data_IF_128176171830
#
_entry.id   IF_128176171830
#
_cell.length_a   1.000
_cell.length_b   1.000
_cell.length_c   1.000
_cell.angle_alpha   90.00
_cell.angle_beta   90.00
_cell.angle_gamma   90.00
#
_symmetry.space_group_name_H-M   'P 1'
#
loop_
_entity.id
_entity.type
_entity.pdbx_description
1 polymer ?
#
# COMPACT_ATOMS: atom_id res chain seq x y z
N UNK A 1 -25.58 3.15 -0.51
CA UNK A 1 -24.67 4.39 -1.13
C UNK A 1 -23.85 4.19 -1.22
N UNK A 2 -23.06 4.26 -2.69
CA UNK A 2 -21.39 4.09 -3.11
C UNK A 2 -21.26 5.08 -3.13
N UNK A 3 -19.81 5.71 -2.90
CA UNK A 3 -19.30 7.37 -2.79
C UNK A 3 -19.50 7.79 -4.46
N UNK A 4 -20.02 6.80 -5.18
CA UNK A 4 -20.33 7.57 -6.68
C UNK A 4 -21.50 8.53 -6.47
N UNK A 5 -22.25 8.34 -5.72
CA UNK A 5 -23.55 8.58 -5.64
C UNK A 5 -23.42 10.01 -4.59
N UNK A 6 -22.49 10.00 -3.47
CA UNK A 6 -22.28 10.96 -2.47
C UNK A 6 -21.73 12.21 -3.66
N UNK A 7 -20.53 11.86 -4.50
CA UNK A 7 -20.08 12.79 -5.52
C UNK A 7 -21.08 13.54 -6.28
N UNK A 8 -21.87 12.44 -6.92
CA UNK A 8 -23.13 13.11 -7.73
C UNK A 8 -23.82 14.15 -7.11
N UNK A 9 -24.19 13.77 -5.54
CA UNK A 9 -25.10 14.83 -5.05
C UNK A 9 -24.42 16.19 -4.60
N UNK A 10 -23.40 16.14 -4.10
CA UNK A 10 -22.59 16.88 -3.90
C UNK A 10 -22.13 18.08 -5.09
N UNK A 11 -22.19 17.42 -6.15
CA UNK A 11 -22.07 18.10 -7.38
C UNK A 11 -23.08 18.86 -7.80
N UNK A 12 -24.68 17.81 -7.61
CA UNK A 12 -25.46 18.74 -7.81
C UNK A 12 -26.00 19.57 -7.07
N UNK A 13 -25.66 19.55 -5.61
CA UNK A 13 -26.57 20.02 -4.92
C UNK A 13 -25.70 21.85 -4.49
N UNK A 14 -24.23 21.76 -5.30
CA UNK A 14 -23.36 22.67 -5.55
C UNK A 14 -23.85 23.39 -7.07
N UNK A 15 -24.79 23.05 -7.78
CA UNK A 15 -25.67 23.45 -9.33
C UNK A 15 -24.22 23.39 -10.51
N UNK A 16 -23.25 22.33 -10.00
CA UNK A 16 -21.87 22.31 -11.02
C UNK A 16 -22.26 21.28 -12.08
N UNK A 17 -21.46 21.61 -13.20
CA UNK A 17 -21.73 20.82 -14.29
C UNK A 17 -20.31 19.17 -13.79
N UNK A 18 -20.73 18.46 -14.81
CA UNK A 18 -19.17 17.65 -14.49
C UNK A 18 -17.95 17.80 -14.94
N UNK A 19 -17.67 18.87 -15.49
CA UNK A 19 -16.53 19.72 -16.15
C UNK A 19 -16.28 20.76 -15.13
N UNK A 20 -17.14 21.47 -14.79
CA UNK A 20 -16.93 22.62 -13.89
C UNK A 20 -16.39 21.41 -12.63
N UNK A 21 -17.02 20.61 -11.71
CA UNK A 21 -16.68 19.85 -11.06
C UNK A 21 -15.32 19.04 -10.86
N UNK A 22 -15.08 18.79 -12.58
CA UNK A 22 -13.47 18.73 -12.62
C UNK A 22 -12.84 19.10 -12.83
N UNK A 23 -12.65 20.66 -12.92
CA UNK A 23 -11.84 22.07 -12.68
C UNK A 23 -11.64 21.90 -11.22
N UNK A 24 -12.21 22.01 -10.43
CA UNK A 24 -12.09 22.60 -9.12
C UNK A 24 -10.92 21.25 -8.84
N UNK A 25 -10.82 20.30 -9.15
CA UNK A 25 -9.98 18.78 -8.79
C UNK A 25 -9.07 18.75 -9.44
N UNK A 26 -8.77 19.06 -10.84
CA UNK A 26 -7.97 19.04 -12.25
C UNK A 26 -8.10 17.91 -12.60
N UNK A 27 -9.43 17.25 -12.84
CA UNK A 27 -9.80 15.75 -13.34
C UNK A 27 -10.30 16.41 -14.97
N UNK A 28 -10.42 15.52 -15.42
CA UNK A 28 -11.25 15.50 -16.52
C UNK A 28 -13.00 15.28 -16.53
N UNK A 29 -13.66 15.85 -17.21
CA UNK A 29 -15.30 15.64 -17.31
C UNK A 29 -15.14 13.99 -17.05
N UNK A 30 -14.95 13.28 -17.89
CA UNK A 30 -14.82 11.59 -18.37
C UNK A 30 -14.11 11.04 -16.64
N UNK A 31 -13.16 11.05 -15.98
CA UNK A 31 -13.19 11.04 -14.42
C UNK A 31 -13.88 11.00 -13.69
N UNK A 32 -14.82 12.41 -13.37
CA UNK A 32 -15.78 12.31 -12.26
C UNK A 32 -17.26 11.76 -13.14
N UNK A 33 -17.52 11.47 -14.09
CA UNK A 33 -18.68 10.77 -14.98
C UNK A 33 -18.27 9.50 -14.20
N UNK A 34 -17.20 8.83 -14.41
CA UNK A 34 -16.28 7.51 -13.80
C UNK A 34 -16.54 7.20 -12.66
N UNK A 35 -16.26 8.23 -11.52
CA UNK A 35 -16.69 8.16 -9.75
C UNK A 35 -18.03 8.11 -9.64
N UNK A 36 -18.76 8.95 -10.74
CA UNK A 36 -20.14 8.97 -10.28
C UNK A 36 -20.79 7.71 -10.86
N UNK A 37 -20.41 6.70 -11.47
CA UNK A 37 -20.95 5.82 -12.14
C UNK A 37 -20.25 4.57 -11.77
N UNK A 38 -19.59 4.62 -11.02
CA UNK A 38 -18.82 3.86 -9.63
C UNK A 38 -17.80 3.16 -10.91
N UNK A 39 -17.27 3.25 -11.60
CA UNK A 39 -16.37 2.84 -12.71
C UNK A 39 -14.88 3.12 -12.20
N UNK A 40 -14.69 4.08 -11.60
CA UNK A 40 -13.23 4.46 -10.75
C UNK A 40 -13.74 5.29 -9.13
N UNK A 41 -12.60 5.15 -8.82
CA UNK A 41 -12.60 5.90 -7.19
C UNK A 41 -11.67 7.19 -6.94
N UNK A 42 -11.95 8.23 -6.60
CA UNK A 42 -11.36 9.16 -6.82
C UNK A 42 -10.15 8.97 -5.77
N UNK A 43 -8.94 9.40 -5.42
CA UNK A 43 -7.68 9.33 -4.72
C UNK A 43 -7.81 10.15 -3.29
N UNK A 44 -7.51 9.97 -2.46
CA UNK A 44 -7.34 10.20 -0.81
C UNK A 44 -6.78 11.73 -0.61
N UNK A 45 -6.37 12.24 -1.70
CA UNK A 45 -6.29 13.65 -1.57
C UNK A 45 -7.51 14.38 -2.38
N UNK A 46 -8.35 13.95 -3.10
CA UNK A 46 -8.78 14.69 -4.32
C UNK A 46 -10.24 14.37 -3.17
N UNK A 47 -10.46 12.84 -2.10
CA UNK A 47 -11.54 12.94 -1.19
C UNK A 47 -11.41 13.84 -0.02
N UNK A 48 -10.05 14.59 0.46
CA UNK A 48 -10.01 15.40 1.30
C UNK A 48 -10.14 16.37 0.38
N UNK A 49 -9.99 16.80 -0.17
CA UNK A 49 -10.11 18.43 -0.83
C UNK A 49 -11.61 18.18 -1.42
N UNK A 50 -12.82 17.74 -1.57
CA UNK A 50 -14.03 17.67 -1.66
C UNK A 50 -14.48 17.64 -0.56
N UNK A 51 -13.93 17.07 0.70
CA UNK A 51 -14.51 17.12 2.09
C UNK A 51 -14.44 19.02 2.50
N UNK A 52 -13.30 19.02 2.23
CA UNK A 52 -12.86 20.66 2.84
C UNK A 52 -13.46 21.64 1.71
N UNK A 53 -13.59 21.09 0.55
CA UNK A 53 -14.21 21.99 -0.53
C UNK A 53 -15.99 22.44 -0.09
N UNK A 54 -16.43 21.51 0.15
CA UNK A 54 -17.83 21.72 0.47
C UNK A 54 -18.64 20.96 1.91
N UNK A 55 -17.30 21.57 3.07
CA UNK A 55 -17.40 20.96 4.05
C UNK A 55 -18.32 19.84 4.56
N UNK A 56 -18.21 19.17 4.01
CA UNK A 56 -18.26 17.66 4.59
C UNK A 56 -17.37 16.54 5.30
N UNK A 57 -17.85 16.31 6.05
CA UNK A 57 -16.75 14.60 6.55
C UNK A 57 -16.63 14.03 6.05
N UNK A 58 -15.13 13.76 5.90
CA UNK A 58 -15.26 12.67 5.42
C UNK A 58 -15.79 11.72 5.87
N UNK A 59 -15.72 11.23 6.76
CA UNK A 59 -16.49 10.14 7.40
C UNK A 59 -17.72 9.75 6.70
N UNK A 60 -18.81 11.08 6.62
CA UNK A 60 -19.83 10.87 5.95
C UNK A 60 -19.17 10.95 3.91
N UNK A 61 -18.54 11.35 3.43
CA UNK A 61 -17.99 10.67 2.15
C UNK A 61 -17.96 9.30 1.92
N UNK A 62 -17.58 8.65 3.18
CA UNK A 62 -16.55 7.29 2.86
C UNK A 62 -17.80 6.22 3.51
N UNK A 63 -18.19 6.74 4.33
CA UNK A 63 -19.39 5.90 5.34
C UNK A 63 -20.15 4.84 4.79
N UNK A 64 -20.66 4.61 3.58
CA UNK A 64 -20.80 3.47 2.96
C UNK A 64 -20.66 3.10 1.97
N UNK A 65 -19.42 2.65 1.76
CA UNK A 65 -18.56 2.03 1.01
C UNK A 65 -17.59 1.30 1.53
N UNK A 66 -17.91 -0.23 2.22
CA UNK A 66 -16.91 -0.89 2.68
C UNK A 66 -15.84 -1.34 1.42
N UNK A 67 -15.96 -1.13 0.62
CA UNK A 67 -14.90 -1.66 -0.58
C UNK A 67 -13.92 -0.41 -0.87
N UNK A 68 -13.94 0.68 -0.57
CA UNK A 68 -12.95 1.63 -0.78
C UNK A 68 -12.10 2.03 0.66
N UNK A 69 -12.66 1.74 1.93
CA UNK A 69 -11.94 1.59 3.14
C UNK A 69 -11.22 0.53 3.28
N UNK A 70 -11.55 -0.77 2.96
CA UNK A 70 -11.26 -2.06 2.49
C UNK A 70 -9.56 -1.88 1.93
N UNK A 71 -9.60 -1.39 0.66
CA UNK A 71 -8.91 -0.72 -0.20
C UNK A 71 -7.57 -0.35 0.29
N UNK A 72 -7.93 0.89 1.12
CA UNK A 72 -6.86 1.60 1.76
C UNK A 72 -6.49 1.06 3.23
N UNK A 73 -7.17 0.58 3.96
CA UNK A 73 -6.15 -0.76 4.73
C UNK A 73 -5.27 -1.67 4.15
N UNK A 74 -5.65 -2.17 3.12
CA UNK A 74 -5.08 -3.33 2.23
C UNK A 74 -3.75 -2.27 1.86
N UNK A 75 -3.78 -1.58 1.38
CA UNK A 75 -2.65 -0.52 0.87
C UNK A 75 -1.78 -0.10 2.08
N UNK A 76 -2.15 0.36 2.71
CA UNK A 76 -0.95 0.53 3.92
C UNK A 76 -0.46 -1.01 4.63
N UNK A 77 -1.65 -1.89 5.06
CA UNK A 77 -1.11 -3.09 5.44
C UNK A 77 -0.07 -3.77 4.54
N UNK A 78 -0.17 -3.96 3.09
CA UNK A 78 1.05 -3.89 2.48
C UNK A 78 2.21 -3.32 1.98
N UNK A 79 2.14 -2.11 2.32
CA UNK A 79 3.21 -1.38 2.45
C UNK A 79 4.24 -1.39 3.61
N UNK A 80 3.68 -1.75 4.68
CA UNK A 80 4.70 -2.09 5.88
C UNK A 80 5.24 -3.30 5.41
N UNK A 81 4.60 -4.23 4.96
CA UNK A 81 4.60 -5.69 5.36
C UNK A 81 6.25 -5.75 4.01
N UNK A 82 5.55 -5.12 3.12
CA UNK A 82 6.71 -5.03 2.28
C UNK A 82 8.34 -4.07 2.00
N UNK A 83 8.09 -3.20 3.21
CA UNK A 83 8.98 -2.62 3.23
C UNK A 83 9.25 -3.46 5.11
N UNK A 84 9.01 -4.08 5.50
CA UNK A 84 9.81 -5.30 6.03
C UNK A 84 10.48 -6.51 5.43
N UNK A 85 9.80 -6.89 4.69
CA UNK A 85 10.47 -7.67 3.51
C UNK A 85 11.62 -7.03 3.15
N UNK A 86 11.60 -6.04 2.46
CA UNK A 86 13.02 -5.30 1.82
C UNK A 86 14.24 -5.04 2.89
N UNK A 87 13.82 -4.78 4.48
CA UNK A 87 14.90 -5.26 4.81
C UNK A 87 15.57 -6.29 5.11
N UNK A 88 15.02 -7.64 4.79
CA UNK A 88 14.93 -8.96 5.49
C UNK A 88 16.02 -9.38 4.06
N UNK A 89 16.19 -9.06 2.65
CA UNK A 89 16.37 -9.13 1.78
C UNK A 89 17.61 -8.11 0.97
N UNK A 90 17.79 -7.04 2.00
CA UNK A 90 19.15 -6.75 1.84
C UNK A 90 20.12 -7.16 3.10
N UNK A 91 19.75 -7.76 4.00
CA UNK A 91 20.46 -8.06 4.73
C UNK A 91 20.90 -10.02 4.59
N UNK A 92 20.07 -10.51 4.08
CA UNK A 92 20.09 -11.90 3.26
C UNK A 92 21.09 -11.52 2.54
N UNK A 93 21.16 -10.93 1.45
CA UNK A 93 22.00 -11.06 0.20
C UNK A 93 23.15 -9.93 0.60
N UNK A 94 23.58 -9.01 1.27
CA UNK A 94 24.87 -8.57 2.27
C UNK A 94 25.37 -9.71 2.94
N UNK A 95 24.65 -10.60 3.98
CA UNK A 95 25.25 -12.17 4.36
C UNK A 95 25.79 -12.87 2.82
N UNK A 96 24.95 -12.99 2.29
CA UNK A 96 25.52 -14.07 1.28
C UNK A 96 26.93 -13.59 0.34
N UNK A 97 26.86 -12.05 0.17
CA UNK A 97 28.19 -11.30 -0.52
C UNK A 97 29.36 -11.42 0.54
N UNK A 98 29.37 -11.27 2.18
CA UNK A 98 30.17 -11.50 2.79
C UNK A 98 30.59 -12.32 2.54
N UNK A 99 30.03 -13.69 2.62
CA UNK A 99 30.47 -15.39 2.37
C UNK A 99 31.46 -15.67 0.87
N UNK A 100 31.10 -15.07 0.34
CA UNK A 100 31.27 -15.25 -1.12
C UNK A 100 32.56 -14.70 -1.31
N UNK A 101 32.70 -13.41 -0.99
CA UNK A 101 33.76 -12.05 -0.92
C UNK A 101 35.31 -13.01 -0.10
N UNK A 102 34.65 -13.62 1.02
CA UNK A 102 35.69 -14.75 1.85
C UNK A 102 36.43 -15.44 0.92
N UNK A 103 35.76 -16.07 -0.18
CA UNK A 103 36.27 -17.21 -1.62
C UNK A 103 37.69 -16.72 -1.75
N UNK A 104 38.16 -15.90 -1.84
CA UNK A 104 39.62 -15.19 -2.25
C UNK A 104 40.00 -14.40 -0.97
N UNK A 105 39.90 -14.31 0.05
CA UNK A 105 40.74 -14.18 1.17
C UNK A 105 41.90 -14.78 1.61
N UNK A 106 42.90 -14.44 1.76
CA UNK A 106 44.33 -15.48 2.19
C UNK A 106 44.29 -15.72 3.45
N UNK A 107 43.65 -14.58 4.59
CA UNK A 107 43.95 -15.32 5.91
C UNK A 107 42.95 -16.25 6.66
N UNK A 108 43.26 -17.22 7.25
CA UNK A 108 42.63 -18.51 8.07
C UNK A 108 41.91 -18.04 9.14
N UNK A 109 42.35 -16.90 10.12
CA UNK A 109 41.24 -16.58 10.67
C UNK A 109 40.13 -15.74 10.85
N UNK A 110 40.63 -14.78 10.09
CA UNK A 110 39.30 -13.48 9.43
C UNK A 110 37.99 -14.49 8.81
N UNK A 111 38.86 -15.39 8.22
CA UNK A 111 38.27 -16.10 7.37
C UNK A 111 36.91 -17.03 7.90
N UNK A 112 37.12 -17.63 9.33
CA UNK A 112 36.22 -18.59 9.63
C UNK A 112 35.24 -17.70 10.88
N UNK A 113 35.71 -16.24 11.04
CA UNK A 113 35.04 -15.42 11.87
C UNK A 113 34.07 -14.95 11.09
N UNK A 114 34.26 -14.63 9.39
CA UNK A 114 33.34 -13.64 8.72
C UNK A 114 32.42 -14.60 8.12
N UNK A 115 32.71 -15.63 7.98
CA UNK A 115 31.52 -16.91 7.69
C UNK A 115 30.96 -17.06 8.85
N UNK A 116 30.89 -17.33 10.02
CA UNK A 116 29.96 -17.42 11.28
C UNK A 116 29.46 -16.31 11.25
N UNK A 117 29.60 -15.08 10.92
CA UNK A 117 28.76 -14.14 10.89
C UNK A 117 27.64 -14.02 9.95
N UNK A 118 28.39 -14.35 8.60
CA UNK A 118 27.54 -14.45 7.42
C UNK A 118 26.28 -15.24 7.45
N UNK A 119 26.60 -16.63 7.82
CA UNK A 119 25.68 -17.81 8.53
C UNK A 119 24.57 -17.09 9.34
N UNK A 120 24.99 -16.72 10.24
CA UNK A 120 23.94 -15.99 11.48
C UNK A 120 22.98 -15.04 10.48
N UNK A 121 23.69 -14.26 9.86
CA UNK A 121 22.77 -13.14 9.32
C UNK A 121 21.47 -14.03 8.49
N UNK A 122 22.39 -14.60 7.30
CA UNK A 122 21.68 -15.62 6.66
C UNK A 122 20.45 -16.34 7.09
N UNK A 123 20.38 -16.92 8.29
CA UNK A 123 19.77 -17.40 8.77
C UNK A 123 18.81 -16.75 9.92
N UNK A 124 19.26 -15.67 10.27
CA UNK A 124 18.24 -14.56 10.89
C UNK A 124 17.11 -14.36 9.67
N UNK A 125 18.17 -13.71 8.59
CA UNK A 125 17.04 -13.44 7.86
C UNK A 125 16.22 -14.37 7.03
N UNK A 126 16.40 -16.10 6.53
CA UNK A 126 15.56 -16.79 6.56
C UNK A 126 14.52 -16.79 7.64
N UNK A 127 14.53 -17.14 8.91
CA UNK A 127 13.52 -16.72 9.64
C UNK A 127 12.56 -15.74 9.68
N UNK A 128 13.63 -14.55 9.72
CA UNK A 128 12.55 -13.36 9.84
C UNK A 128 11.50 -13.01 8.42
N UNK A 129 11.66 -13.85 7.22
CA UNK A 129 11.27 -14.16 6.13
C UNK A 129 9.93 -14.94 5.87
N UNK A 130 10.55 -16.13 6.32
CA UNK A 130 9.52 -17.31 6.77
C UNK A 130 8.76 -16.53 7.72
N UNK A 131 8.27 -15.81 8.42
CA UNK A 131 7.78 -15.40 9.30
C UNK A 131 7.00 -14.45 8.76
N UNK A 132 7.78 -13.39 7.82
CA UNK A 132 6.29 -12.29 7.28
C UNK A 132 6.04 -12.72 5.92
N UNK A 133 6.72 -14.04 5.11
CA UNK A 133 5.41 -14.52 3.96
C UNK A 133 4.64 -15.26 4.66
N UNK A 134 4.88 -15.99 5.92
CA UNK A 134 3.30 -15.86 6.36
C UNK A 134 2.24 -15.05 6.97
N UNK A 135 2.80 -13.74 7.31
CA UNK A 135 1.56 -12.78 7.48
C UNK A 135 0.94 -12.62 6.35
N UNK A 136 1.68 -12.41 5.26
CA UNK A 136 0.95 -11.77 3.90
C UNK A 136 -0.10 -13.10 3.53
N UNK A 137 0.77 -14.60 3.80
CA UNK A 137 -0.39 -15.56 3.06
C UNK A 137 -1.79 -15.31 3.98
N UNK A 138 -1.75 -15.26 5.63
CA UNK A 138 -2.59 -15.21 6.28
C UNK A 138 -3.65 -13.99 5.80
N UNK A 139 -2.86 -12.52 5.70
CA UNK A 139 -3.93 -11.60 5.01
C UNK A 139 -4.05 -11.98 3.87
N UNK A 140 -3.67 -12.47 2.92
CA UNK A 140 -4.22 -12.53 1.75
C UNK A 140 -5.85 -13.07 2.06
N UNK A 141 -5.86 -14.39 2.49
CA UNK A 141 -6.37 -15.42 3.00
C UNK A 141 -7.78 -14.88 4.08
N UNK A 142 -7.79 -13.83 5.04
CA UNK A 142 -8.75 -12.81 5.33
C UNK A 142 -9.43 -12.36 4.39
N UNK A 143 -8.98 -11.81 3.36
CA UNK A 143 -9.41 -10.69 2.23
C UNK A 143 -10.24 -11.62 1.64
N UNK A 144 -9.93 -12.98 1.10
CA UNK A 144 -10.79 -13.56 0.30
C UNK A 144 -12.15 -14.19 0.84
N UNK A 145 -11.57 -14.54 2.05
CA UNK A 145 -13.16 -15.26 2.86
C UNK A 145 -14.06 -13.99 2.91
N UNK A 146 -13.77 -12.42 3.20
CA UNK A 146 -14.41 -11.57 3.40
C UNK A 146 -15.26 -11.49 2.06
N UNK A 147 -15.12 -11.68 0.94
CA UNK A 147 -15.61 -11.39 -0.23
C UNK A 147 -17.08 -12.27 -0.53
#
# INVERSE_FOLDING_TARGET
>A
MNIGNQILNIRKDSQLTQEEFGKLFHVTRQTVSNWENGKSYPDLQILVSMSNQFDISLDTLLKKDSKMVQSMDKERAMGIIKHEKSIVDFFTGAGTGIVVSCLFSPDSSIRTTVIIVGLIMIGIGWYKKSKNDKKVFQYIEEQDEKK
#
